data_IF_712418436820
#
_entry.id   IF_712418436820
#
_cell.length_a   1.000
_cell.length_b   1.000
_cell.length_c   1.000
_cell.angle_alpha   90.00
_cell.angle_beta   90.00
_cell.angle_gamma   90.00
#
_symmetry.space_group_name_H-M   'P 1'
#
loop_
_entity.id
_entity.type
_entity.pdbx_description
1 polymer ?
#
# COMPACT_ATOMS: atom_id res chain seq x y z
N UNK A 1 -7.60 17.96 -17.06
CA UNK A 1 -6.56 17.50 -15.70
C UNK A 1 -7.81 16.29 -15.14
N UNK A 2 -6.77 15.30 -14.87
CA UNK A 2 -7.16 14.28 -14.15
C UNK A 2 -7.12 14.40 -12.56
N UNK A 3 -8.55 14.35 -12.10
CA UNK A 3 -9.24 14.43 -10.91
C UNK A 3 -8.33 13.47 -9.88
N UNK A 4 -7.50 14.22 -8.82
CA UNK A 4 -6.69 12.98 -7.90
C UNK A 4 -8.42 13.07 -6.61
N UNK A 5 -8.66 11.99 -6.59
CA UNK A 5 -9.90 11.30 -5.37
C UNK A 5 -9.01 11.26 -4.46
N UNK A 6 -9.34 11.92 -3.51
CA UNK A 6 -8.88 11.05 -1.83
C UNK A 6 -10.12 10.52 -0.97
N UNK A 7 -9.53 9.28 -1.10
CA UNK A 7 -10.48 8.75 -0.09
C UNK A 7 -9.62 8.22 1.39
N UNK A 8 -11.11 8.17 2.46
CA UNK A 8 -10.60 7.95 3.95
C UNK A 8 -10.68 6.39 4.39
N UNK A 9 -10.43 5.73 4.94
CA UNK A 9 -10.77 4.54 5.50
C UNK A 9 -10.54 4.39 6.66
N UNK A 10 -11.55 3.37 7.55
CA UNK A 10 -11.62 2.48 8.46
C UNK A 10 -10.26 1.82 8.69
N UNK A 11 -10.00 2.01 9.60
CA UNK A 11 -8.82 0.96 10.04
C UNK A 11 -8.99 -0.75 9.96
N UNK A 12 -8.96 -1.07 9.30
CA UNK A 12 -9.11 -2.68 8.85
C UNK A 12 -8.46 -3.43 9.88
N UNK A 13 -8.98 -4.92 10.27
CA UNK A 13 -8.31 -5.82 11.26
C UNK A 13 -6.78 -5.84 11.41
N UNK A 14 -5.81 -5.94 11.90
CA UNK A 14 -4.69 -5.95 12.42
C UNK A 14 -4.06 -7.84 11.75
N UNK A 15 -3.17 -7.86 10.64
CA UNK A 15 -2.38 -8.93 10.16
C UNK A 15 -1.10 -9.08 11.27
N UNK A 16 -1.54 -9.98 12.08
CA UNK A 16 -0.47 -10.48 13.14
C UNK A 16 0.96 -11.15 12.77
N UNK A 17 0.64 -11.64 11.66
CA UNK A 17 1.37 -12.91 11.03
C UNK A 17 2.30 -11.81 10.16
N UNK A 18 1.57 -11.02 9.55
CA UNK A 18 2.49 -10.05 8.62
C UNK A 18 3.24 -9.00 9.33
N UNK A 19 2.32 -8.42 10.69
CA UNK A 19 3.56 -7.75 11.41
C UNK A 19 5.02 -8.27 12.07
N UNK A 20 4.37 -9.65 12.70
CA UNK A 20 5.60 -10.77 12.66
C UNK A 20 7.00 -11.16 11.49
N UNK A 21 5.94 -11.09 10.13
CA UNK A 21 6.82 -11.32 8.92
C UNK A 21 8.09 -9.42 8.86
N UNK A 22 7.31 -8.62 8.78
CA UNK A 22 8.04 -7.60 9.21
C UNK A 22 9.01 -7.25 10.21
N UNK A 23 9.10 -8.24 11.22
CA UNK A 23 9.77 -7.66 12.48
C UNK A 23 10.81 -8.81 12.25
N UNK A 24 10.84 -9.37 11.14
CA UNK A 24 11.91 -10.76 10.92
C UNK A 24 11.55 -11.97 11.57
N UNK A 25 10.63 -12.03 12.23
CA UNK A 25 10.08 -13.81 12.68
C UNK A 25 9.48 -14.15 12.18
N UNK A 26 9.93 -15.65 12.46
CA UNK A 26 9.24 -16.73 10.97
C UNK A 26 8.17 -17.81 12.55
N UNK A 27 8.28 -17.77 13.55
CA UNK A 27 7.10 -18.35 14.52
C UNK A 27 7.07 -17.36 15.77
N UNK A 28 5.79 -17.28 16.05
CA UNK A 28 5.41 -16.22 17.33
C UNK A 28 5.94 -16.66 18.36
N UNK A 29 6.35 -16.27 19.58
CA UNK A 29 6.93 -15.86 20.66
C UNK A 29 6.68 -14.69 21.58
N UNK A 30 6.26 -15.23 23.20
CA UNK A 30 5.66 -14.39 23.57
C UNK A 30 5.80 -13.10 24.26
N UNK A 31 7.28 -12.60 23.75
CA UNK A 31 7.93 -11.44 24.06
C UNK A 31 7.04 -10.28 22.27
N UNK A 32 7.23 -11.39 21.57
CA UNK A 32 6.89 -10.38 20.11
C UNK A 32 5.13 -10.33 20.23
N UNK A 33 4.41 -11.34 20.92
CA UNK A 33 3.28 -11.14 20.79
C UNK A 33 2.81 -10.09 21.55
N UNK A 34 3.37 -9.99 22.93
CA UNK A 34 3.10 -8.23 23.57
C UNK A 34 3.33 -7.32 23.30
N UNK A 35 4.61 -7.59 22.64
CA UNK A 35 4.89 -5.87 21.55
C UNK A 35 3.76 -5.55 20.90
N UNK A 36 3.30 -6.45 20.28
CA UNK A 36 2.61 -6.49 18.94
C UNK A 36 0.67 -5.62 20.00
N UNK A 37 0.78 -6.84 21.03
CA UNK A 37 -0.56 -6.33 21.50
C UNK A 37 -0.43 -4.22 22.13
N UNK A 38 0.76 -4.28 22.33
CA UNK A 38 1.28 -2.71 22.74
C UNK A 38 0.89 -2.11 21.23
N UNK A 39 1.69 -2.42 20.62
CA UNK A 39 1.80 -1.54 19.27
C UNK A 39 0.21 -1.24 18.58
N UNK A 40 -0.76 -2.25 19.05
CA UNK A 40 -2.28 -2.18 18.66
C UNK A 40 -2.79 -1.87 19.51
N UNK A 41 -2.64 -1.52 20.73
CA UNK A 41 -3.32 -0.73 21.58
C UNK A 41 -3.05 0.52 21.56
N UNK A 42 -2.20 1.06 20.85
CA UNK A 42 -1.47 2.45 20.57
C UNK A 42 -1.74 2.98 19.41
N UNK A 43 -2.36 2.41 18.73
CA UNK A 43 -2.53 2.42 17.17
C UNK A 43 -3.78 2.14 16.67
N UNK A 44 -4.36 1.69 17.16
CA UNK A 44 -5.96 1.21 16.66
C UNK A 44 -7.04 2.19 16.80
N UNK A 45 -7.64 2.67 16.45
CA UNK A 45 -8.47 3.82 16.40
C UNK A 45 -8.16 5.27 16.46
N UNK A 46 -6.48 5.42 16.03
CA UNK A 46 -6.07 6.32 16.05
C UNK A 46 -4.96 6.98 14.85
N UNK A 47 -5.08 6.11 13.94
CA UNK A 47 -4.63 6.08 12.18
C UNK A 47 -5.37 7.00 11.83
N UNK A 48 -4.74 7.83 10.49
CA UNK A 48 -5.71 8.01 9.92
C UNK A 48 -5.43 7.80 8.26
N UNK A 49 -6.03 6.57 8.08
CA UNK A 49 -5.67 5.90 6.69
C UNK A 49 -6.23 6.83 5.77
N UNK A 50 -5.96 6.69 4.58
CA UNK A 50 -6.40 7.58 3.59
C UNK A 50 -5.31 7.18 2.13
N UNK A 51 -5.81 6.88 0.98
CA UNK A 51 -5.33 6.82 0.07
C UNK A 51 -6.03 8.08 -1.46
N UNK A 52 -4.80 8.74 -1.92
CA UNK A 52 -4.78 9.18 -2.75
C UNK A 52 -4.97 8.32 -4.26
N UNK A 53 -6.07 8.68 -5.22
CA UNK A 53 -5.64 7.81 -6.23
C UNK A 53 -6.14 8.68 -7.64
N UNK A 54 -5.25 8.38 -9.00
CA UNK A 54 -5.73 9.17 -10.58
C UNK A 54 -5.90 7.85 -11.56
N UNK A 55 -6.39 8.27 -12.25
CA UNK A 55 -6.69 7.10 -13.75
C UNK A 55 -5.71 7.93 -14.74
N UNK A 56 -4.72 7.17 -15.68
CA UNK A 56 -4.43 8.00 -16.61
C UNK A 56 -4.47 7.10 -17.89
N UNK A 57 -4.88 7.45 -18.79
CA UNK A 57 -4.57 6.74 -20.41
C UNK A 57 -3.15 5.76 -20.33
N UNK A 58 -3.01 5.26 -20.76
CA UNK A 58 -2.16 4.38 -21.38
C UNK A 58 -1.33 4.35 -22.60
N UNK A 59 -0.12 4.48 -22.90
CA UNK A 59 0.14 4.09 -24.50
C UNK A 59 1.75 3.51 -23.95
N UNK A 60 1.80 2.53 -24.73
CA UNK A 60 3.16 1.49 -24.68
C UNK A 60 3.36 1.54 -26.52
N UNK A 61 4.72 1.71 -26.74
CA UNK A 61 5.58 2.02 -27.75
C UNK A 61 7.23 1.43 -27.50
N UNK A 62 6.98 -0.14 -28.12
CA UNK A 62 8.38 -1.01 -27.76
C UNK A 62 8.40 -1.44 -26.27
N UNK A 63 9.79 -0.83 -25.88
CA UNK A 63 9.66 -0.64 -24.29
C UNK A 63 9.74 0.53 -23.23
N UNK A 64 8.72 1.62 -24.37
CA UNK A 64 8.19 2.63 -23.64
C UNK A 64 7.04 2.53 -23.17
N UNK A 65 6.70 3.30 -22.00
CA UNK A 65 5.10 2.87 -21.40
C UNK A 65 4.93 4.61 -20.88
N UNK A 66 4.19 5.08 -21.70
CA UNK A 66 4.03 6.72 -21.43
C UNK A 66 2.70 6.59 -20.40
N UNK A 67 2.70 7.52 -19.58
CA UNK A 67 1.00 8.13 -18.70
C UNK A 67 1.60 9.33 -17.84
N UNK A 68 0.65 9.81 -17.51
CA UNK A 68 0.28 10.69 -16.51
C UNK A 68 1.95 12.21 -17.24
N UNK A 69 1.80 11.88 -18.20
CA UNK A 69 2.91 12.96 -18.84
C UNK A 69 4.27 12.12 -19.17
N UNK A 70 4.67 11.50 -18.40
CA UNK A 70 5.90 10.61 -18.29
C UNK A 70 5.91 9.65 -19.10
N UNK A 71 7.40 9.48 -19.61
CA UNK A 71 7.88 8.49 -20.24
C UNK A 71 8.74 7.55 -19.96
N UNK A 72 8.39 6.08 -19.01
CA UNK A 72 9.03 5.16 -18.74
C UNK A 72 10.10 4.29 -19.34
N UNK A 73 11.43 4.10 -19.27
CA UNK A 73 11.95 3.00 -20.37
C UNK A 73 11.82 1.62 -19.78
N UNK A 74 11.42 0.67 -20.05
CA UNK A 74 11.46 -0.53 -19.13
C UNK A 74 10.55 -1.92 -19.89
N UNK A 75 11.51 -2.78 -20.41
CA UNK A 75 10.95 -3.97 -20.64
C UNK A 75 9.66 -4.26 -19.93
N UNK A 76 9.89 -4.82 -18.57
CA UNK A 76 9.33 -5.75 -17.87
C UNK A 76 7.79 -4.60 -17.40
N UNK A 77 8.18 -3.31 -17.03
CA UNK A 77 7.15 -2.56 -17.12
C UNK A 77 6.14 -3.38 -18.36
N UNK A 78 6.18 -2.69 -19.90
CA UNK A 78 5.61 -2.50 -21.18
C UNK A 78 5.66 -4.08 -20.94
N UNK A 79 5.85 -5.47 -20.93
CA UNK A 79 5.41 -6.37 -20.67
C UNK A 79 3.99 -6.67 -19.78
N UNK A 80 4.62 -6.59 -18.71
CA UNK A 80 3.46 -6.19 -17.01
C UNK A 80 2.11 -5.64 -17.66
N UNK A 81 1.78 -4.35 -18.48
CA UNK A 81 0.85 -3.62 -18.75
C UNK A 81 0.65 -3.65 -20.57
N UNK A 82 0.93 -4.80 -20.85
CA UNK A 82 0.64 -5.24 -22.44
C UNK A 82 -0.80 -5.16 -22.57
N UNK A 83 -1.38 -4.49 -23.39
CA UNK A 83 -3.24 -4.76 -23.67
C UNK A 83 -3.75 -3.61 -22.35
N UNK A 84 -2.99 -3.46 -21.48
CA UNK A 84 -4.14 -2.42 -20.81
C UNK A 84 -4.12 -0.85 -21.33
N UNK A 85 -5.26 -0.48 -21.41
CA UNK A 85 -5.71 1.10 -21.70
C UNK A 85 -5.43 2.02 -21.09
N UNK A 86 -5.43 1.69 -19.51
CA UNK A 86 -4.98 2.89 -18.42
C UNK A 86 -4.67 2.09 -17.27
N UNK A 87 -3.91 3.39 -16.60
CA UNK A 87 -3.35 2.58 -15.35
C UNK A 87 -4.20 3.87 -14.12
N UNK A 88 -4.09 3.18 -13.03
CA UNK A 88 -4.79 3.85 -11.80
C UNK A 88 -3.00 3.73 -10.92
N UNK A 89 -2.83 5.37 -10.89
CA UNK A 89 -1.73 5.28 -9.49
C UNK A 89 -2.17 5.42 -8.43
N UNK A 90 -1.88 5.30 -7.67
CA UNK A 90 -2.06 5.79 -6.03
C UNK A 90 -1.27 5.79 -4.99
N UNK A 91 -1.39 6.25 -3.77
CA UNK A 91 -0.59 6.34 -2.90
C UNK A 91 -1.37 6.36 -1.55
N UNK A 92 -0.91 5.62 -0.43
CA UNK A 92 -1.68 5.31 0.57
C UNK A 92 -0.81 5.65 1.55
N UNK A 93 -1.26 5.91 3.02
CA UNK A 93 -0.91 6.75 4.37
C UNK A 93 -1.62 6.21 5.53
N UNK A 94 -0.50 5.74 6.24
CA UNK A 94 -1.29 5.39 7.75
C UNK A 94 -1.53 6.94 8.42
N UNK A 95 -1.19 7.91 7.85
CA UNK A 95 -0.94 9.35 8.68
C UNK A 95 0.00 9.85 9.67
N UNK A 96 0.19 11.10 10.24
CA UNK A 96 1.23 11.29 11.29
C UNK A 96 1.24 10.64 12.82
N UNK A 97 0.26 10.17 12.78
CA UNK A 97 0.54 9.72 14.00
C UNK A 97 1.56 8.53 14.32
N UNK A 98 1.34 7.29 13.06
CA UNK A 98 2.21 6.44 13.10
C UNK A 98 3.50 6.80 13.07
N UNK A 99 3.96 7.84 12.22
CA UNK A 99 5.36 8.59 12.40
C UNK A 99 5.58 8.90 13.16
N UNK A 100 4.77 10.00 14.59
CA UNK A 100 4.98 10.46 15.43
C UNK A 100 5.27 8.96 16.55
N UNK A 101 4.59 7.79 16.71
CA UNK A 101 4.65 7.01 17.73
C UNK A 101 6.19 6.46 17.29
N UNK A 102 6.52 6.25 16.29
CA UNK A 102 7.36 5.29 15.55
C UNK A 102 8.63 6.47 16.01
N UNK A 103 8.52 7.66 15.69
CA UNK A 103 9.86 8.84 16.13
C UNK A 103 9.89 8.62 17.67
N UNK A 104 9.15 8.62 18.40
CA UNK A 104 8.96 8.81 19.94
C UNK A 104 9.47 7.86 20.51
N UNK A 105 9.51 6.22 20.02
CA UNK A 105 10.32 5.22 20.42
C UNK A 105 11.42 4.60 19.89
N UNK A 106 12.21 5.90 19.04
CA UNK A 106 12.98 5.67 18.27
C UNK A 106 14.56 5.78 19.59
N UNK A 107 14.33 6.70 20.34
CA UNK A 107 15.21 6.78 21.55
C UNK A 107 14.73 6.08 22.93
N UNK A 108 13.53 5.72 22.67
CA UNK A 108 13.39 5.03 24.45
C UNK A 108 12.90 3.77 24.27
N UNK A 109 12.70 2.77 23.56
CA UNK A 109 12.67 1.51 23.09
C UNK A 109 12.57 1.13 21.59
N UNK A 110 14.06 0.47 21.80
CA UNK A 110 14.52 0.04 20.02
C UNK A 110 13.39 -1.10 19.54
N UNK A 111 12.89 -1.73 20.74
CA UNK A 111 11.98 -3.28 20.69
C UNK A 111 10.66 -3.08 20.06
N UNK A 112 9.99 -1.75 21.13
CA UNK A 112 9.00 -0.88 20.19
C UNK A 112 8.96 -0.16 19.32
N UNK A 113 10.16 0.07 19.17
CA UNK A 113 10.49 1.08 17.71
C UNK A 113 10.62 0.33 16.50
N UNK A 114 11.21 -0.79 16.51
CA UNK A 114 11.12 -1.87 15.29
C UNK A 114 9.63 -2.30 15.03
N UNK A 115 8.82 -3.09 16.42
CA UNK A 115 7.95 -3.33 16.00
C UNK A 115 6.50 -2.40 15.62
N UNK A 116 6.64 -1.02 16.05
CA UNK A 116 5.99 -0.20 15.46
C UNK A 116 6.14 0.32 14.04
N UNK A 117 7.33 0.13 13.31
CA UNK A 117 7.49 0.28 12.14
C UNK A 117 6.88 -1.29 11.43
N UNK A 118 6.97 -2.06 11.92
CA UNK A 118 6.39 -3.47 11.34
C UNK A 118 5.19 -3.05 11.19
N UNK A 119 4.70 -2.84 12.40
CA UNK A 119 2.75 -2.23 12.59
C UNK A 119 2.38 -1.51 10.98
N UNK A 120 3.33 -0.40 11.02
CA UNK A 120 3.04 0.62 9.78
C UNK A 120 3.17 0.06 8.60
N UNK A 121 4.17 -0.92 8.49
CA UNK A 121 4.34 -1.20 7.10
C UNK A 121 3.10 -2.19 6.91
N UNK A 122 2.67 -3.15 8.01
CA UNK A 122 1.45 -3.71 7.39
C UNK A 122 -0.04 -3.08 7.31
N UNK A 123 -0.14 -1.74 8.04
CA UNK A 123 -1.37 -1.32 8.12
C UNK A 123 -1.44 -0.36 6.44
N UNK A 124 -0.36 0.24 6.13
CA UNK A 124 -0.17 0.51 4.65
C UNK A 124 -0.29 -0.70 3.86
N UNK A 125 0.16 -1.62 4.01
CA UNK A 125 -0.47 -3.04 3.20
C UNK A 125 -2.18 -3.77 3.09
N UNK A 126 -2.39 -3.51 4.50
CA UNK A 126 -3.96 -3.83 4.39
C UNK A 126 -5.09 -2.56 4.28
N UNK A 127 -4.22 -1.36 4.28
CA UNK A 127 -5.13 0.14 3.15
C UNK A 127 -5.36 -0.29 1.90
N UNK A 128 -4.38 -0.60 1.30
CA UNK A 128 -3.24 -1.36 -0.29
C UNK A 128 -4.47 -2.28 -0.70
N UNK A 129 -4.69 -3.34 0.61
CA UNK A 129 -5.49 -4.41 -0.32
C UNK A 129 -6.99 -3.84 -0.29
N UNK A 130 -7.59 -3.59 0.87
CA UNK A 130 -8.82 -2.56 0.77
C UNK A 130 -9.12 -2.15 -0.36
N UNK A 131 -7.80 -1.01 -0.61
CA UNK A 131 -8.60 -0.45 -1.89
C UNK A 131 -8.02 -0.77 -3.61
N UNK A 132 -7.55 -2.05 -3.23
CA UNK A 132 -7.64 -2.56 -4.37
C UNK A 132 -8.57 -3.66 -4.53
N UNK A 133 -9.57 -4.38 -3.63
CA UNK A 133 -10.53 -4.86 -4.06
C UNK A 133 -11.30 -4.15 -4.18
N UNK A 134 -11.85 -2.66 -3.52
CA UNK A 134 -12.63 -1.69 -4.31
C UNK A 134 -12.69 -1.43 -5.25
N UNK A 135 -11.30 -0.92 -5.77
CA UNK A 135 -11.37 -0.44 -7.11
C UNK A 135 -12.12 -1.55 -8.03
N UNK A 136 -11.34 -3.02 -7.90
CA UNK A 136 -11.46 -3.98 -8.66
C UNK A 136 -12.94 -4.22 -8.69
N UNK A 137 -13.93 -4.20 -8.07
CA UNK A 137 -15.26 -4.18 -7.45
C UNK A 137 -15.87 -3.27 -8.32
N UNK A 138 -15.60 -2.14 -8.31
CA UNK A 138 -15.84 -0.93 -9.23
C UNK A 138 -15.77 -1.16 -10.54
N UNK A 139 -14.66 -1.31 -11.14
CA UNK A 139 -14.25 -1.58 -12.42
C UNK A 139 -14.74 -2.52 -13.44
N UNK A 140 -15.10 -3.84 -12.22
CA UNK A 140 -15.65 -5.15 -12.60
C UNK A 140 -17.17 -4.52 -12.98
N UNK A 141 -17.59 -3.82 -12.09
CA UNK A 141 -19.02 -4.18 -12.40
C UNK A 141 -19.40 -2.74 -13.73
N UNK A 142 -18.60 -2.02 -13.84
CA UNK A 142 -18.44 -1.36 -15.27
C UNK A 142 -18.17 -1.95 -16.23
N UNK A 143 -17.98 -3.59 -16.27
CA UNK A 143 -17.13 -4.34 -17.84
C UNK A 143 -16.22 -4.19 -18.02
N UNK A 144 -15.32 -3.46 -17.28
CA UNK A 144 -13.78 -3.61 -17.23
C UNK A 144 -13.11 -4.60 -16.46
N UNK A 145 -11.78 -5.23 -17.42
CA UNK A 145 -10.94 -6.16 -16.20
C UNK A 145 -10.00 -5.26 -15.86
N UNK A 146 -9.61 -5.55 -14.36
CA UNK A 146 -8.12 -4.96 -13.68
C UNK A 146 -7.16 -6.12 -13.82
N UNK A 147 -5.78 -5.81 -14.33
CA UNK A 147 -4.61 -6.85 -13.82
C UNK A 147 -4.11 -6.23 -12.75
N UNK A 148 -3.77 -6.76 -11.82
CA UNK A 148 -2.76 -6.38 -10.71
C UNK A 148 -0.90 -6.69 -11.15
N UNK A 149 -0.45 -5.46 -11.33
CA UNK A 149 1.23 -5.62 -11.35
C UNK A 149 1.85 -6.21 -10.28
N UNK A 150 2.51 -7.43 -10.61
CA UNK A 150 3.63 -7.84 -9.21
C UNK A 150 4.15 -7.41 -9.37
N UNK A 151 4.78 -6.13 -8.45
CA UNK A 151 6.11 -5.46 -7.95
C UNK A 151 6.64 -5.90 -6.37
N UNK A 152 7.70 -5.66 -6.40
CA UNK A 152 8.23 -5.84 -5.00
C UNK A 152 7.81 -4.64 -4.20
N UNK A 153 7.18 -5.10 -2.78
CA UNK A 153 6.77 -4.24 -1.89
C UNK A 153 7.70 -2.92 -1.60
N UNK A 154 7.33 -1.72 -2.21
CA UNK A 154 8.06 -0.60 -1.24
C UNK A 154 7.39 0.15 -0.49
N UNK A 155 7.99 0.50 0.88
CA UNK A 155 7.36 1.46 1.75
C UNK A 155 7.00 3.09 1.85
N UNK A 156 6.78 3.01 0.17
CA UNK A 156 6.17 4.20 -0.16
C UNK A 156 5.50 3.85 -1.63
N UNK A 157 4.01 2.94 -0.98
CA UNK A 157 3.47 2.65 -1.99
C UNK A 157 2.56 3.34 -3.26
N UNK A 158 3.26 3.39 -4.31
CA UNK A 158 2.85 3.84 -5.18
C UNK A 158 2.61 2.36 -6.23
N UNK A 159 1.38 1.73 -6.13
CA UNK A 159 0.90 1.04 -7.38
C UNK A 159 -0.19 1.33 -8.63
N UNK A 160 0.59 0.63 -9.70
CA UNK A 160 -0.10 0.62 -10.99
C UNK A 160 -1.41 -0.17 -10.62
N UNK A 161 -2.84 0.06 -11.18
CA UNK A 161 -3.46 -1.23 -11.35
C UNK A 161 -3.66 -0.82 -12.68
N UNK A 162 -4.20 -1.88 -13.69
CA UNK A 162 -3.96 -1.84 -15.27
C UNK A 162 -5.59 -2.03 -15.37
N UNK A 163 -6.05 -1.35 -16.31
CA UNK A 163 -7.97 -1.41 -17.03
C UNK A 163 -7.16 -2.14 -17.93
N UNK A 164 -7.78 -3.36 -18.77
CA UNK A 164 -7.51 -4.04 -19.91
C UNK A 164 -9.11 -4.02 -20.38
#
# INVERSE_FOLDING_TARGET
MNNVITLKYEDPAYNRREIRRYMGQKTPDEISERLIDKCVLLTSGKLELKVCYAMYPLKIEGNAVMFAGEKIISEDLAKNLAGCKSVILFAATAGLNMDRLTVKYSSLDSAMHACLQATGAERVESLCDVFNNEIKEKYIKQGLEIAELQGDKFHTIARLECLR
#
